data_IF_880120963618
#
_entry.id   IF_880120963618
#
_cell.length_a   1.000
_cell.length_b   1.000
_cell.length_c   1.000
_cell.angle_alpha   90.00
_cell.angle_beta   90.00
_cell.angle_gamma   90.00
#
_symmetry.space_group_name_H-M   'P 1'
#
loop_
_entity.id
_entity.type
_entity.pdbx_description
1 polymer ?
#
# COMPACT_ATOMS: atom_id res chain seq x y z
N UNK A 1 14.36 -10.72 -14.10
CA UNK A 1 13.26 -9.93 -13.80
C UNK A 1 12.84 -9.60 -15.11
N UNK A 2 11.04 -10.40 -14.77
CA UNK A 2 10.29 -10.15 -16.02
C UNK A 2 10.28 -8.47 -16.02
N UNK A 3 10.93 -7.94 -16.85
CA UNK A 3 10.21 -6.55 -17.56
C UNK A 3 9.18 -7.22 -18.59
N UNK A 4 8.14 -6.36 -18.28
CA UNK A 4 7.48 -6.44 -19.93
C UNK A 4 7.55 -5.01 -20.96
N UNK A 5 7.18 -5.21 -21.80
CA UNK A 5 7.35 -4.23 -22.98
C UNK A 5 5.93 -3.40 -23.19
N UNK A 6 5.52 -2.14 -23.80
CA UNK A 6 5.03 -2.01 -24.71
C UNK A 6 5.25 -1.39 -25.41
N UNK A 7 4.24 -1.43 -26.84
CA UNK A 7 4.43 -0.97 -27.79
C UNK A 7 3.78 0.61 -27.71
N UNK A 8 4.42 1.90 -28.06
CA UNK A 8 3.81 3.08 -28.44
C UNK A 8 3.51 3.85 -29.87
N UNK A 9 2.42 4.50 -29.91
CA UNK A 9 1.61 4.45 -31.23
C UNK A 9 2.48 4.92 -32.30
N UNK A 10 4.27 5.50 -31.68
CA UNK A 10 5.11 5.94 -32.91
C UNK A 10 5.95 4.46 -33.24
N UNK A 11 5.57 3.27 -32.46
CA UNK A 11 6.17 2.22 -32.99
C UNK A 11 7.58 1.62 -32.08
N UNK A 12 8.07 2.69 -31.01
CA UNK A 12 8.72 2.52 -30.00
C UNK A 12 8.59 1.69 -29.17
N UNK A 13 9.34 0.64 -28.90
CA UNK A 13 9.02 -0.56 -27.73
C UNK A 13 9.67 -0.05 -26.49
N UNK A 14 8.77 -0.13 -25.51
CA UNK A 14 9.53 0.56 -24.56
C UNK A 14 9.38 -0.48 -23.34
N UNK A 15 10.33 -0.34 -22.51
CA UNK A 15 10.20 -1.63 -20.80
C UNK A 15 9.27 -0.80 -20.04
N UNK A 16 8.56 -1.80 -19.09
CA UNK A 16 7.41 -0.88 -18.12
C UNK A 16 7.94 -2.30 -16.73
N UNK A 17 7.99 -1.69 -15.87
CA UNK A 17 7.93 -2.36 -14.69
C UNK A 17 7.00 -2.45 -13.57
N UNK A 18 6.23 -3.02 -12.82
CA UNK A 18 5.23 -3.37 -12.12
C UNK A 18 5.66 -3.46 -10.48
N UNK A 19 6.68 -3.36 -10.36
CA UNK A 19 6.92 -3.02 -8.89
C UNK A 19 7.11 -1.55 -8.69
N UNK A 20 6.46 -0.73 -8.04
CA UNK A 20 6.14 0.82 -8.56
C UNK A 20 6.94 1.12 -6.63
N UNK A 21 7.66 1.79 -6.74
CA UNK A 21 7.95 2.38 -5.68
C UNK A 21 7.35 3.21 -4.99
N UNK A 22 7.28 3.59 -3.93
CA UNK A 22 6.43 4.94 -3.08
C UNK A 22 7.13 5.81 -3.50
N UNK A 23 8.18 6.59 -3.45
CA UNK A 23 8.54 7.55 -4.47
C UNK A 23 7.91 8.07 -5.47
N UNK A 24 7.85 6.97 -6.44
CA UNK A 24 7.10 7.31 -8.02
C UNK A 24 5.25 7.23 -7.32
N UNK A 25 5.03 6.87 -6.68
CA UNK A 25 3.68 7.20 -6.49
C UNK A 25 3.62 8.47 -5.87
N UNK A 26 4.80 9.11 -4.93
CA UNK A 26 4.24 10.29 -4.49
C UNK A 26 4.66 11.42 -6.01
N UNK A 27 5.81 11.25 -6.47
CA UNK A 27 6.15 12.30 -7.97
C UNK A 27 4.63 12.14 -8.40
N UNK A 28 4.47 11.02 -8.81
CA UNK A 28 3.13 11.27 -10.21
C UNK A 28 1.61 11.29 -9.35
N UNK A 29 1.79 11.68 -8.33
CA UNK A 29 0.60 12.44 -7.31
C UNK A 29 1.04 13.73 -7.50
N UNK A 30 1.90 14.53 -7.54
CA UNK A 30 2.74 15.45 -7.24
C UNK A 30 2.27 16.18 -8.65
N UNK A 31 2.54 15.32 -9.78
CA UNK A 31 2.52 16.17 -11.16
C UNK A 31 1.17 15.71 -11.53
N UNK A 32 -0.48 15.24 -10.42
CA UNK A 32 -1.20 15.36 -11.17
C UNK A 32 -1.84 13.96 -11.64
N UNK A 33 -0.93 13.13 -12.11
CA UNK A 33 -1.05 11.82 -12.74
C UNK A 33 -1.73 10.86 -12.11
N UNK A 34 -1.42 11.27 -11.20
CA UNK A 34 -2.26 9.59 -10.13
C UNK A 34 -3.26 11.20 -9.15
N UNK A 35 -4.16 11.30 -9.57
CA UNK A 35 -5.51 11.71 -8.90
C UNK A 35 -6.21 10.64 -8.05
N UNK A 36 -7.11 11.62 -7.00
CA UNK A 36 -7.89 11.02 -6.02
C UNK A 36 -8.67 9.39 -6.51
N UNK A 37 -9.39 9.42 -7.62
CA UNK A 37 -10.31 8.31 -7.74
C UNK A 37 -9.31 7.46 -8.51
N UNK A 38 -8.31 7.59 -9.16
CA UNK A 38 -7.24 6.46 -9.72
C UNK A 38 -6.50 5.49 -8.29
N UNK A 39 -6.16 6.36 -7.13
CA UNK A 39 -5.88 5.89 -5.83
C UNK A 39 -7.27 5.31 -5.11
N UNK A 40 -8.11 5.49 -5.69
CA UNK A 40 -9.09 5.05 -4.77
C UNK A 40 -9.76 3.73 -5.85
N UNK A 41 -9.53 3.58 -7.07
CA UNK A 41 -9.26 2.04 -7.43
C UNK A 41 -8.64 1.03 -7.30
N UNK A 42 -7.38 1.66 -6.84
CA UNK A 42 -5.89 1.00 -6.29
C UNK A 42 -6.66 0.31 -5.43
N UNK A 43 -7.11 1.01 -4.07
CA UNK A 43 -7.67 0.78 -2.92
C UNK A 43 -8.83 -0.20 -2.94
N UNK A 44 -9.65 0.00 -3.94
CA UNK A 44 -11.08 -1.06 -4.20
C UNK A 44 -10.72 -2.48 -4.93
N UNK A 45 -9.62 -2.57 -5.66
CA UNK A 45 -9.43 -4.01 -6.05
C UNK A 45 -8.59 -4.55 -4.85
N UNK A 46 -8.44 -4.36 -3.81
CA UNK A 46 -7.98 -5.14 -2.72
C UNK A 46 -9.29 -5.92 -1.47
N UNK A 47 -10.22 -4.73 -2.09
CA UNK A 47 -11.54 -5.16 -1.18
C UNK A 47 -12.67 -5.50 -1.69
N UNK A 48 -12.03 -6.99 -1.90
CA UNK A 48 -13.58 -8.26 -2.07
C UNK A 48 -14.67 -8.48 -1.09
N UNK A 49 -14.77 -7.71 0.50
CA UNK A 49 -15.50 -7.57 1.28
C UNK A 49 -15.77 -5.64 1.37
N UNK A 50 -17.18 -5.62 0.93
CA UNK A 50 -17.84 -4.11 0.79
C UNK A 50 -18.29 -3.38 2.10
N UNK A 51 -17.02 -3.46 3.05
CA UNK A 51 -17.76 -2.79 4.31
C UNK A 51 -16.36 -1.70 5.07
N UNK A 52 -15.18 -1.77 4.30
CA UNK A 52 -14.86 -0.58 4.70
C UNK A 52 -14.12 0.69 4.13
N UNK A 53 -15.33 1.43 4.93
CA UNK A 53 -15.02 2.50 3.71
C UNK A 53 -13.95 3.47 4.63
N UNK A 54 -13.19 3.09 4.73
CA UNK A 54 -11.83 3.75 5.14
C UNK A 54 -11.63 5.04 3.55
N UNK A 55 -12.25 5.64 3.24
CA UNK A 55 -11.12 7.04 2.83
C UNK A 55 -10.19 6.87 3.13
N UNK A 56 -9.07 6.17 3.18
CA UNK A 56 -7.64 6.35 3.19
C UNK A 56 -6.83 6.93 2.36
N UNK A 57 -5.75 7.56 2.38
CA UNK A 57 -4.90 7.96 1.48
C UNK A 57 -3.99 7.09 1.44
N UNK A 58 -3.72 6.49 0.46
CA UNK A 58 -2.68 5.65 -0.14
C UNK A 58 -0.86 5.86 0.58
N UNK A 59 -1.03 7.19 0.74
CA UNK A 59 0.18 8.30 1.19
C UNK A 59 0.13 7.94 2.80
N UNK A 60 -0.83 8.23 3.33
CA UNK A 60 -0.84 7.85 4.89
C UNK A 60 -0.42 6.50 4.92
N UNK A 61 -1.38 5.36 4.72
CA UNK A 61 -0.81 3.88 4.74
C UNK A 61 0.74 4.17 4.64
N UNK A 62 1.66 4.30 3.35
CA UNK A 62 3.18 4.40 3.21
C UNK A 62 3.15 5.06 4.48
N UNK A 63 2.90 6.08 5.02
CA UNK A 63 3.46 7.06 6.11
C UNK A 63 3.93 6.06 7.27
N UNK A 64 2.59 5.59 7.48
CA UNK A 64 2.17 4.19 8.44
C UNK A 64 3.84 3.51 8.10
N UNK A 65 4.24 2.69 7.56
CA UNK A 65 5.20 1.75 7.20
C UNK A 65 6.72 2.48 7.62
N UNK A 66 6.72 3.69 7.09
CA UNK A 66 7.90 4.40 7.69
C UNK A 66 8.05 5.06 9.53
N UNK A 67 6.64 5.26 9.83
CA UNK A 67 7.21 5.28 11.03
C UNK A 67 6.89 3.96 11.87
N UNK A 68 6.79 2.71 11.67
CA UNK A 68 6.74 1.41 12.25
C UNK A 68 8.32 1.41 11.72
N UNK A 69 9.20 0.89 10.53
CA UNK A 69 10.32 1.20 10.24
C UNK A 69 11.49 2.09 11.00
N UNK A 70 10.88 3.51 11.37
CA UNK A 70 11.53 4.20 11.93
C UNK A 70 11.56 4.05 13.57
N UNK A 71 10.75 3.57 13.92
CA UNK A 71 10.36 2.74 15.65
C UNK A 71 11.30 1.21 15.56
N UNK A 72 11.07 0.78 14.72
CA UNK A 72 12.22 -0.75 14.64
C UNK A 72 13.71 -0.50 14.94
N UNK A 73 13.99 0.90 14.18
CA UNK A 73 15.12 1.17 13.80
C UNK A 73 16.02 2.48 14.57
N UNK A 74 15.83 2.72 15.85
CA UNK A 74 15.43 4.27 16.21
C UNK A 74 17.25 4.54 16.37
N UNK A 75 18.34 3.61 15.75
CA UNK A 75 19.60 4.14 16.20
C UNK A 75 20.62 4.34 13.90
N UNK A 76 20.01 3.23 13.73
CA UNK A 76 20.77 3.12 12.44
C UNK A 76 19.58 3.09 11.41
N UNK A 77 19.04 4.01 10.40
CA UNK A 77 17.64 4.11 9.90
C UNK A 77 18.03 5.09 8.21
N UNK A 78 17.27 4.80 7.69
CA UNK A 78 17.28 5.55 6.10
C UNK A 78 16.63 6.69 6.52
N UNK A 79 17.13 8.07 5.75
CA UNK A 79 16.11 9.12 5.67
C UNK A 79 14.82 8.59 4.99
N UNK A 80 13.93 9.56 4.88
CA UNK A 80 12.14 9.23 4.66
C UNK A 80 12.25 9.18 2.78
N UNK A 81 12.76 10.16 2.24
CA UNK A 81 13.05 9.83 0.85
C UNK A 81 14.01 8.56 0.35
N UNK A 82 15.64 8.68 0.90
CA UNK A 82 15.92 7.25 0.65
C UNK A 82 15.36 5.98 0.60
N UNK A 83 14.81 5.93 2.21
CA UNK A 83 13.80 4.94 2.38
C UNK A 83 12.52 4.87 1.28
N UNK A 84 11.70 5.60 0.58
CA UNK A 84 10.67 6.36 -0.81
C UNK A 84 11.34 5.60 -1.77
N UNK A 85 12.53 5.52 -2.09
CA UNK A 85 13.18 5.24 -3.69
C UNK A 85 13.56 3.49 -3.44
N UNK A 86 13.74 3.29 -2.06
CA UNK A 86 13.91 1.59 -2.35
C UNK A 86 13.01 0.58 -2.09
N UNK A 87 11.17 1.39 -1.13
CA UNK A 87 10.51 0.60 -0.72
C UNK A 87 9.71 0.01 -2.08
N UNK A 88 9.20 -0.73 -2.68
CA UNK A 88 8.38 -1.32 -3.57
C UNK A 88 6.96 -1.69 -2.39
N UNK A 89 5.89 -0.36 -3.14
CA UNK A 89 4.66 -0.27 -2.47
C UNK A 89 3.76 -1.62 -2.63
N UNK A 90 3.27 -2.25 -1.38
CA UNK A 90 2.46 -2.78 -1.41
C UNK A 90 0.97 -2.46 -0.89
N UNK A 91 -0.10 -2.56 -0.89
CA UNK A 91 -0.90 -2.09 -0.55
C UNK A 91 -1.41 -2.74 0.69
N UNK A 92 -1.36 -4.18 0.54
CA UNK A 92 -1.89 -5.01 1.60
C UNK A 92 -1.07 -4.96 2.91
N UNK A 93 0.33 -4.92 2.82
CA UNK A 93 1.58 -5.25 3.51
C UNK A 93 1.27 -3.58 4.50
N UNK A 94 1.28 -2.25 3.61
CA UNK A 94 0.77 -0.80 3.90
C UNK A 94 -0.53 -0.63 4.64
N UNK A 95 -1.42 -1.59 4.39
CA UNK A 95 -2.98 -1.31 5.35
C UNK A 95 -2.70 -2.15 6.17
N UNK A 96 -2.09 -3.34 6.08
CA UNK A 96 -1.83 -4.24 6.98
C UNK A 96 -1.45 -3.33 8.79
N UNK A 97 -0.11 -3.17 8.13
CA UNK A 97 0.88 -1.52 9.10
C UNK A 97 0.41 -0.94 9.73
N UNK A 98 -0.07 -0.17 9.29
CA UNK A 98 -1.46 1.04 9.08
C UNK A 98 -2.33 0.16 10.48
N UNK A 99 -2.85 -0.13 10.25
CA UNK A 99 -4.35 -0.77 11.25
C UNK A 99 -3.85 -1.22 12.23
N UNK A 100 -2.42 -1.84 12.36
CA UNK A 100 -1.59 -2.71 13.06
C UNK A 100 -1.60 -1.07 14.18
N UNK A 101 -1.00 -0.29 13.99
CA UNK A 101 -0.93 1.04 14.49
C UNK A 101 -1.73 1.92 15.18
N UNK A 102 -3.14 2.14 14.52
CA UNK A 102 -4.54 2.38 14.68
C UNK A 102 -5.09 1.38 15.48
N UNK A 103 -5.30 0.10 15.59
CA UNK A 103 -6.14 -1.29 16.05
C UNK A 103 -5.24 -1.26 17.22
N UNK A 104 -3.98 -0.88 17.58
CA UNK A 104 -3.62 -0.77 19.37
C UNK A 104 -4.93 0.02 20.04
N UNK A 105 -5.31 0.88 19.46
CA UNK A 105 -6.21 1.74 20.31
C UNK A 105 -7.92 0.99 19.83
N UNK A 106 -8.00 0.23 18.83
CA UNK A 106 -9.36 -0.51 18.48
C UNK A 106 -9.15 -1.98 19.02
N UNK A 107 -8.50 -2.26 19.81
CA UNK A 107 -8.17 -3.72 20.32
C UNK A 107 -9.39 -3.87 21.39
N UNK A 108 -10.37 -2.82 21.02
CA UNK A 108 -11.72 -3.78 21.22
C UNK A 108 -12.56 -3.98 20.54
N UNK A 109 -13.03 -4.93 19.42
CA UNK A 109 -14.14 -4.73 18.50
C UNK A 109 -13.83 -5.16 17.58
N UNK A 110 -14.23 -6.60 16.78
CA UNK A 110 -15.06 -6.51 15.02
C UNK A 110 -13.81 -7.00 14.35
N UNK A 111 -12.44 -6.39 14.19
CA UNK A 111 -11.79 -7.01 13.17
C UNK A 111 -11.32 -8.61 13.24
N UNK A 112 -10.44 -9.13 14.99
CA UNK A 112 -10.15 -9.97 14.93
C UNK A 112 -11.09 -10.95 15.15
N UNK A 113 -12.33 -11.12 15.41
CA UNK A 113 -12.97 -11.81 15.36
C UNK A 113 -13.91 -11.69 13.71
N UNK A 114 -13.37 -11.49 13.22
CA UNK A 114 -14.11 -11.51 12.06
C UNK A 114 -13.70 -12.39 10.41
N UNK A 115 -11.84 -12.52 11.33
CA UNK A 115 -10.26 -13.20 10.79
C UNK A 115 -10.98 -14.68 11.06
N UNK A 116 -10.64 -14.79 12.71
CA UNK A 116 -10.94 -15.86 13.11
C UNK A 116 -12.39 -16.77 12.40
N UNK A 117 -12.78 -16.13 12.50
CA UNK A 117 -14.56 -17.05 11.98
C UNK A 117 -14.63 -17.24 10.43
N UNK A 118 -13.48 -16.61 9.97
CA UNK A 118 -13.73 -17.13 8.27
C UNK A 118 -12.54 -18.39 8.08
N UNK A 119 -11.29 -18.24 9.09
CA UNK A 119 -10.52 -19.68 8.86
C UNK A 119 -11.59 -20.57 9.70
N UNK A 120 -12.07 -20.83 10.92
CA UNK A 120 -12.72 -21.93 11.56
C UNK A 120 -13.84 -22.23 11.25
N UNK A 121 -14.62 -22.16 10.14
CA UNK A 121 -15.24 -22.38 9.80
C UNK A 121 -15.68 -23.12 8.02
N UNK A 122 -14.51 -22.91 7.55
CA UNK A 122 -14.09 -24.01 6.81
C UNK A 122 -13.55 -25.34 6.56
N UNK A 123 -14.38 -25.56 7.91
CA UNK A 123 -13.75 -27.46 8.13
C UNK A 123 -15.34 -27.82 9.26
N UNK A 124 -16.61 -28.35 8.53
CA UNK A 124 -17.62 -28.72 9.15
C UNK A 124 -18.16 -29.44 7.60
#
# INVERSE_FOLDING_TARGET
MATKEITLLNGEVVAVDTKIIALTLFKLQHEGVLNKEFLNMLTMRGNGSGDVDINMDIFTAINSVYVAYRQANPTTFLAYESFMELYEFDYEEAMGIFSEIIQKEAKKSTLADSFEKRTTGAGK
#
